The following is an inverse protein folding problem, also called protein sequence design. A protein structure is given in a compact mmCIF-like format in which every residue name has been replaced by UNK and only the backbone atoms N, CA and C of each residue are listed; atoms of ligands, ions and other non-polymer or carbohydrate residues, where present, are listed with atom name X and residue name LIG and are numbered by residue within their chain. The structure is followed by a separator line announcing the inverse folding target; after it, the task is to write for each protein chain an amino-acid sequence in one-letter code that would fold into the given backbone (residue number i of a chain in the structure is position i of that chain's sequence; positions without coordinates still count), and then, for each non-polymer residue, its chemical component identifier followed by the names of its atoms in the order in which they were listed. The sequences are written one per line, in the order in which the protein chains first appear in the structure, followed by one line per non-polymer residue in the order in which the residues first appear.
data_IF_238137063064
#
_entry.id   IF_238137063064
#
_cell.length_a   1.000
_cell.length_b   1.000
_cell.length_c   1.000
_cell.angle_alpha   90.00
_cell.angle_beta   90.00
_cell.angle_gamma   90.00
#
_symmetry.space_group_name_H-M   'P 1'
#
loop_
_entity.id
_entity.type
_entity.pdbx_description
1 polymer ?
#
# COMPACT_ATOMS: atom_id res chain seq x y z
N UNK A 1 7.66 36.14 20.01
CA UNK A 1 6.01 35.95 19.86
C UNK A 1 5.46 34.69 18.29
N UNK A 2 5.37 35.08 16.93
CA UNK A 2 4.94 34.01 16.15
C UNK A 2 6.21 33.16 15.97
N UNK A 3 7.11 33.38 15.97
CA UNK A 3 8.51 32.04 15.91
C UNK A 3 8.12 30.90 16.47
N UNK A 4 8.01 31.34 17.99
CA UNK A 4 7.98 30.20 19.30
C UNK A 4 6.94 29.32 19.35
N UNK A 5 5.83 30.17 18.86
CA UNK A 5 4.79 29.09 18.71
C UNK A 5 4.36 28.24 17.43
N UNK A 6 4.86 28.34 16.67
CA UNK A 6 5.39 27.93 15.20
C UNK A 6 6.49 26.23 15.74
N UNK A 7 7.23 26.67 16.30
CA UNK A 7 8.26 25.72 16.77
C UNK A 7 8.01 24.94 17.92
N UNK A 8 7.06 25.30 18.95
CA UNK A 8 6.24 24.51 19.78
C UNK A 8 5.44 23.70 19.07
N UNK A 9 4.30 23.95 18.14
CA UNK A 9 3.49 23.16 17.14
C UNK A 9 4.33 22.26 16.29
N UNK A 10 5.44 22.73 16.15
CA UNK A 10 6.27 21.65 15.29
C UNK A 10 6.68 20.25 16.24
N UNK A 11 7.08 21.20 17.16
CA UNK A 11 8.09 20.15 18.23
C UNK A 11 6.76 19.22 19.39
N UNK A 12 5.77 19.55 19.28
CA UNK A 12 4.19 18.97 19.92
C UNK A 12 3.88 17.56 18.35
N UNK A 13 4.34 17.33 16.90
CA UNK A 13 3.93 16.92 16.16
C UNK A 13 5.37 15.88 15.97
N UNK A 14 6.40 16.21 16.90
CA UNK A 14 7.53 15.35 16.28
C UNK A 14 7.96 14.46 16.70
N UNK A 15 7.37 13.89 17.62
CA UNK A 15 7.41 12.12 18.07
C UNK A 15 6.57 10.92 17.47
N UNK A 16 5.52 11.45 16.87
CA UNK A 16 4.52 10.82 16.11
C UNK A 16 5.15 11.20 14.68
N UNK A 17 5.90 12.14 14.05
CA UNK A 17 6.34 12.05 12.91
C UNK A 17 7.79 10.78 13.09
N UNK A 18 8.38 10.77 14.11
CA UNK A 18 9.68 9.97 14.24
C UNK A 18 8.82 8.32 14.19
N UNK A 19 7.45 8.32 15.09
CA UNK A 19 7.32 7.13 14.84
C UNK A 19 6.86 6.84 13.43
N UNK A 20 6.16 7.47 12.98
CA UNK A 20 5.68 7.48 11.39
C UNK A 20 6.65 6.73 10.20
N UNK A 21 8.02 7.70 10.68
CA UNK A 21 9.23 7.86 9.36
C UNK A 21 9.58 6.10 9.81
N UNK A 22 9.66 5.78 11.01
CA UNK A 22 10.34 4.72 11.67
C UNK A 22 9.53 3.33 11.19
N UNK A 23 8.34 3.54 11.17
CA UNK A 23 7.14 2.60 10.72
C UNK A 23 7.57 2.10 8.92
N UNK A 24 7.67 3.25 8.49
CA UNK A 24 7.70 3.08 7.08
C UNK A 24 8.81 2.94 6.70
N UNK A 25 10.10 2.93 7.42
CA UNK A 25 11.45 2.00 6.64
C UNK A 25 11.48 0.43 7.17
N UNK A 26 10.81 0.49 8.17
CA UNK A 26 10.19 -1.18 8.93
C UNK A 26 9.83 -1.95 7.68
N UNK A 27 8.55 -1.40 7.54
CA UNK A 27 7.66 -2.00 6.38
C UNK A 27 8.36 -2.39 5.21
N UNK A 28 9.42 -1.23 4.38
CA UNK A 28 9.96 -1.02 3.42
C UNK A 28 11.23 -2.18 3.79
N UNK A 29 11.80 -2.44 4.43
CA UNK A 29 12.88 -3.40 4.93
C UNK A 29 12.09 -5.10 4.53
N UNK A 30 10.93 -4.92 5.46
CA UNK A 30 10.14 -6.32 5.62
C UNK A 30 9.71 -6.44 4.13
N UNK A 31 9.19 -5.72 3.65
CA UNK A 31 8.46 -5.89 2.59
C UNK A 31 9.86 -6.74 1.29
N UNK A 32 11.08 -6.17 0.97
CA UNK A 32 12.03 -6.37 0.47
C UNK A 32 13.01 -7.88 0.74
N UNK A 33 12.97 -8.07 2.28
CA UNK A 33 13.41 -9.39 2.77
C UNK A 33 12.42 -10.65 2.22
N UNK A 34 10.59 -10.27 2.06
CA UNK A 34 10.06 -11.06 1.58
C UNK A 34 9.35 -11.25 0.16
N UNK A 35 10.51 -10.48 -0.30
CA UNK A 35 9.94 -9.53 -2.06
C UNK A 35 8.99 -9.58 -2.57
N UNK A 36 7.63 -9.32 -1.52
CA UNK A 36 6.94 -8.39 -1.85
C UNK A 36 7.11 -7.21 -2.70
N UNK A 37 6.56 -7.26 -3.63
CA UNK A 37 6.52 -5.85 -4.30
C UNK A 37 5.36 -5.43 -5.75
N UNK A 38 4.69 -4.81 -6.01
CA UNK A 38 3.64 -4.87 -6.58
C UNK A 38 3.79 -3.70 -7.55
N UNK A 39 3.46 -4.70 -9.33
CA UNK A 39 4.19 -4.24 -10.30
C UNK A 39 3.25 -3.00 -10.86
N UNK A 40 3.37 -2.12 -12.09
CA UNK A 40 2.47 -1.45 -12.37
C UNK A 40 1.04 -1.69 -12.68
N UNK A 41 1.04 -3.02 -13.52
CA UNK A 41 -0.17 -3.39 -13.77
C UNK A 41 -0.80 -3.87 -12.95
N UNK A 42 -0.75 -4.70 -11.70
CA UNK A 42 -1.26 -4.69 -10.37
C UNK A 42 -1.91 -3.07 -10.05
N UNK A 43 -0.86 -2.36 -9.59
CA UNK A 43 -1.55 -1.10 -9.40
C UNK A 43 -2.87 -0.53 -10.34
N UNK A 44 -2.18 -0.86 -11.83
CA UNK A 44 -3.48 -0.36 -12.86
C UNK A 44 -5.02 -1.04 -12.14
N UNK A 45 -4.78 -2.40 -11.79
CA UNK A 45 -5.45 -2.98 -11.44
C UNK A 45 -6.27 -2.94 -10.56
N UNK A 46 -5.59 -2.38 -9.30
CA UNK A 46 -6.39 -2.27 -7.88
C UNK A 46 -6.87 -0.66 -8.46
N UNK A 47 -6.19 0.18 -8.91
CA UNK A 47 -6.83 1.66 -9.11
C UNK A 47 -8.23 1.05 -9.94
N UNK A 48 -8.63 0.31 -10.70
CA UNK A 48 -9.71 0.66 -11.78
C UNK A 48 -10.92 -0.41 -10.62
N UNK A 49 -10.15 -1.67 -9.81
CA UNK A 49 -11.25 -2.24 -9.22
C UNK A 49 -11.76 -1.25 -8.05
N UNK A 50 -10.93 -0.34 -7.17
CA UNK A 50 -11.38 0.73 -6.20
C UNK A 50 -12.57 1.53 -6.97
N UNK A 51 -12.09 1.99 -8.27
CA UNK A 51 -13.35 2.94 -9.50
C UNK A 51 -14.13 2.09 -9.31
N UNK A 52 -14.61 0.46 -10.52
CA UNK A 52 -15.74 0.01 -9.84
C UNK A 52 -16.15 -0.13 -8.55
N UNK A 53 -15.95 -0.45 -7.63
CA UNK A 53 -16.45 -0.42 -5.93
C UNK A 53 -17.10 1.13 -6.24
N UNK A 54 -16.47 2.10 -6.16
CA UNK A 54 -16.86 3.42 -5.89
C UNK A 54 -18.06 3.61 -7.23
N UNK A 55 -18.38 3.53 -8.19
CA UNK A 55 -18.70 3.49 -9.14
C UNK A 55 -18.51 4.51 -10.23
N UNK A 56 -17.45 4.91 -9.92
CA UNK A 56 -16.33 6.06 -10.60
C UNK A 56 -15.89 5.61 -11.78
N UNK A 57 -15.39 6.38 -12.86
CA UNK A 57 -14.88 6.15 -14.19
C UNK A 57 -13.17 5.37 -13.94
N UNK A 58 -13.03 4.25 -14.20
CA UNK A 58 -11.38 3.68 -13.90
C UNK A 58 -10.69 4.63 -14.63
N UNK A 59 -10.92 4.69 -15.55
CA UNK A 59 -9.81 5.71 -16.73
C UNK A 59 -9.80 6.99 -16.09
N UNK A 60 -10.71 8.09 -15.59
CA UNK A 60 -10.65 8.87 -15.16
C UNK A 60 -10.19 9.10 -13.76
N UNK A 61 -10.28 7.61 -13.20
CA UNK A 61 -9.98 7.96 -11.44
C UNK A 61 -8.30 7.71 -11.51
N UNK A 62 -7.75 6.86 -12.30
CA UNK A 62 -6.23 6.75 -12.88
C UNK A 62 -5.71 7.58 -13.09
N UNK A 63 -6.31 8.59 -13.99
CA UNK A 63 -5.68 10.14 -14.90
C UNK A 63 -5.86 10.89 -13.57
N UNK A 64 -6.87 10.83 -12.78
CA UNK A 64 -6.45 11.43 -11.08
C UNK A 64 -5.15 11.85 -10.61
N UNK A 65 -5.07 10.07 -10.31
CA UNK A 65 -4.25 9.94 -9.27
C UNK A 65 -2.83 10.18 -9.85
N UNK A 66 -2.80 10.08 -11.43
CA UNK A 66 -1.46 10.47 -12.12
C UNK A 66 -1.13 12.09 -12.10
N UNK A 67 -2.07 12.97 -11.41
CA UNK A 67 -2.34 14.00 -12.13
C UNK A 67 -1.85 14.82 -11.01
N UNK A 68 -2.67 13.81 -9.77
CA UNK A 68 -2.05 14.42 -8.08
C UNK A 68 -0.79 13.64 -7.91
N UNK A 69 0.22 12.87 -8.83
CA UNK A 69 1.40 12.03 -8.12
C UNK A 69 1.52 11.17 -7.06
N UNK A 70 0.12 10.54 -7.19
CA UNK A 70 -0.47 9.73 -5.88
C UNK A 70 0.01 8.17 -6.23
N UNK A 71 0.43 8.14 -7.74
CA UNK A 71 0.76 6.83 -7.93
C UNK A 71 1.60 5.86 -7.07
N UNK A 72 2.50 6.63 -6.39
CA UNK A 72 3.99 6.48 -5.53
C UNK A 72 3.28 5.81 -4.33
N UNK A 73 2.41 6.68 -3.67
CA UNK A 73 1.94 6.38 -2.51
C UNK A 73 0.79 5.61 -2.45
N UNK A 74 -0.20 4.96 -3.63
CA UNK A 74 -1.12 4.01 -3.66
C UNK A 74 -0.11 2.87 -3.47
N UNK A 75 1.12 2.89 -4.86
CA UNK A 75 1.66 1.63 -5.04
C UNK A 75 2.38 1.15 -2.67
N UNK A 76 2.96 2.23 -2.41
CA UNK A 76 3.31 1.74 -1.21
C UNK A 76 2.51 1.21 -0.18
N UNK A 77 0.85 1.51 -0.28
CA UNK A 77 -0.44 1.22 0.16
C UNK A 77 -0.13 -0.46 -0.12
N UNK A 78 -0.60 -0.11 -1.74
CA UNK A 78 -0.44 -1.73 -1.85
C UNK A 78 0.75 -2.68 -1.29
N UNK A 79 1.91 -2.33 -1.26
CA UNK A 79 2.78 -3.15 -0.46
C UNK A 79 2.79 -3.14 1.02
N UNK A 80 2.30 -2.74 1.53
CA UNK A 80 1.96 -2.32 2.93
C UNK A 80 0.47 -3.60 3.68
N UNK A 81 -0.45 -3.63 2.51
CA UNK A 81 -1.61 -4.40 2.24
C UNK A 81 -1.11 -5.93 2.26
N UNK A 82 -0.17 -5.81 1.38
CA UNK A 82 0.39 -7.71 0.98
C UNK A 82 0.89 -7.96 2.11
N UNK A 83 2.44 -7.16 2.31
CA UNK A 83 2.73 -7.31 3.69
C UNK A 83 2.06 -7.82 4.92
N UNK A 84 1.08 -7.02 5.03
CA UNK A 84 0.21 -7.47 6.24
C UNK A 84 -0.45 -8.58 5.94
N UNK A 85 -0.99 -9.09 4.77
CA UNK A 85 -1.89 -10.00 4.53
C UNK A 85 -0.84 -11.39 4.28
N UNK A 86 0.42 -11.16 4.06
CA UNK A 86 1.54 -12.29 4.39
C UNK A 86 2.07 -12.36 5.78
N UNK A 87 2.15 -11.47 6.77
CA UNK A 87 2.30 -11.90 7.79
C UNK A 87 1.56 -12.52 8.76
N UNK A 88 -0.10 -11.90 8.87
CA UNK A 88 -1.19 -12.13 9.42
C UNK A 88 -2.49 -12.69 9.24
N UNK A 89 -2.71 -13.32 8.09
CA UNK A 89 -3.47 -13.80 7.23
C UNK A 89 -3.04 -15.52 7.70
N UNK A 90 -3.33 -16.19 8.37
CA UNK A 90 -3.65 -17.38 8.75
C UNK A 90 -3.07 -18.27 7.65
N UNK A 91 -2.63 -19.09 7.26
CA UNK A 91 -2.48 -20.04 6.20
C UNK A 91 -3.37 -21.36 6.49
N UNK A 92 -4.57 -20.53 6.39
CA UNK A 92 -5.62 -21.96 6.68
C UNK A 92 -5.20 -22.38 5.20
N UNK A 93 -5.76 -23.79 5.23
CA UNK A 93 -5.60 -25.20 4.17
C UNK A 93 -6.32 -25.12 3.07
N UNK A 94 -6.91 -23.74 2.76
CA UNK A 94 -7.80 -23.58 1.21
C UNK A 94 -6.89 -22.63 0.74
N UNK A 95 -5.47 -22.05 0.74
CA UNK A 95 -4.93 -21.46 -0.11
C UNK A 95 -4.29 -22.69 -1.15
N UNK A 96 -3.59 -23.99 -0.14
CA UNK A 96 -3.18 -24.80 -1.56
C UNK A 96 -3.80 -25.94 -2.18
N UNK A 97 -5.14 -25.62 -2.57
CA UNK A 97 -6.31 -26.06 -3.35
C UNK A 97 -6.33 -25.68 -4.28
N UNK A 98 -6.24 -23.76 -4.65
CA UNK A 98 -6.11 -23.24 -5.47
C UNK A 98 -4.50 -23.61 -6.29
N UNK A 99 -3.95 -23.34 -5.85
CA UNK A 99 -2.14 -23.48 -6.51
C UNK A 99 -2.37 -24.98 -7.12
N UNK A 100 -2.87 -26.10 -6.61
CA UNK A 100 -2.57 -27.08 -7.17
C UNK A 100 -3.74 -27.40 -8.57
N UNK A 101 -4.87 -26.83 -8.48
CA UNK A 101 -6.05 -26.84 -9.23
C UNK A 101 -5.27 -26.46 -10.97
N UNK A 102 -4.59 -25.46 -10.93
CA UNK A 102 -4.38 -24.64 -11.73
C UNK A 102 -3.06 -25.54 -12.86
N UNK A 103 -2.39 -26.58 -12.33
CA UNK A 103 -1.49 -27.36 -12.87
C UNK A 103 -1.92 -28.58 -13.14
N UNK A 104 -3.61 -29.32 -12.83
CA UNK A 104 -3.66 -30.47 -13.67
C UNK A 104 -4.51 -30.36 -14.59
N UNK A 105 -5.15 -28.64 -14.99
CA UNK A 105 -5.39 -28.31 -15.96
C UNK A 105 -4.78 -28.06 -17.63
N UNK A 106 -3.60 -28.24 -17.98
CA UNK A 106 -2.45 -27.95 -18.43
C UNK A 106 -2.16 -29.05 -18.90
#
# INVERSE_FOLDING_TARGET
ASKEKYQEKRDSFKEEAQKSVKLTFIIDELAKLRKIEVNDQELIQAIYFEAYRYGMNPKEHLENYKKQGALPAVKMALIEEKLFNDIFMPKTEKSEKASKKEKEDK
#
